data_IF_003559940836
#
_entry.id   IF_003559940836
#
_cell.length_a   1.000
_cell.length_b   1.000
_cell.length_c   1.000
_cell.angle_alpha   90.00
_cell.angle_beta   90.00
_cell.angle_gamma   90.00
#
_symmetry.space_group_name_H-M   'P 1'
#
loop_
_entity.id
_entity.type
_entity.pdbx_description
1 polymer ?
#
# COMPACT_ATOMS: atom_id res chain seq x y z
N UNK A 1 -8.10 -6.50 -8.72
CA UNK A 1 -8.27 -6.59 -8.10
C UNK A 1 -6.78 -7.08 -7.28
N UNK A 2 -6.39 -6.87 -6.29
CA UNK A 2 -5.37 -7.16 -5.58
C UNK A 2 -5.28 -7.72 -4.25
N UNK A 3 -4.06 -7.69 -3.60
CA UNK A 3 -4.36 -8.60 -2.29
C UNK A 3 -5.05 -8.00 -1.12
N UNK A 4 -5.31 -6.98 -1.35
CA UNK A 4 -6.17 -6.15 -0.18
C UNK A 4 -7.53 -6.13 -0.52
N UNK A 5 -7.63 -6.95 -1.72
CA UNK A 5 -9.08 -6.86 -2.14
C UNK A 5 -10.26 -8.69 -1.37
N UNK A 6 -8.98 -9.12 -0.82
CA UNK A 6 -9.12 -10.43 -0.72
C UNK A 6 -9.41 -10.76 0.83
N UNK A 7 -10.29 -11.20 1.51
CA UNK A 7 -10.46 -11.22 3.05
C UNK A 7 -9.63 -12.17 3.74
N UNK A 8 -9.31 -13.53 2.90
CA UNK A 8 -7.90 -14.30 3.80
C UNK A 8 -7.33 -14.68 2.82
N UNK A 9 -6.13 -14.87 3.06
CA UNK A 9 -5.20 -14.69 1.99
C UNK A 9 -4.48 -16.11 2.38
N UNK A 10 -4.91 -16.78 2.74
CA UNK A 10 -4.14 -18.29 3.85
C UNK A 10 -4.46 -19.15 2.34
N UNK A 11 -5.74 -19.66 1.92
CA UNK A 11 -6.29 -20.20 0.77
C UNK A 11 -5.36 -20.17 -0.62
N UNK A 12 -4.86 -18.67 -0.48
CA UNK A 12 -4.13 -18.10 -2.08
C UNK A 12 -2.55 -18.64 -1.61
N UNK A 13 -2.24 -18.71 -0.32
CA UNK A 13 -0.90 -18.86 -0.37
C UNK A 13 -0.35 -20.37 -0.08
N UNK A 14 -1.55 -20.82 0.36
CA UNK A 14 -1.33 -22.80 -0.09
C UNK A 14 -1.49 -23.45 -1.11
N UNK A 15 -1.68 -23.15 -1.85
CA UNK A 15 -2.58 -23.15 -3.63
C UNK A 15 -0.92 -22.51 -4.35
N UNK A 16 -0.56 -21.88 -4.32
CA UNK A 16 0.69 -21.36 -4.71
C UNK A 16 1.87 -22.18 -4.79
N UNK A 17 2.32 -23.07 -3.79
CA UNK A 17 3.58 -23.23 -3.98
C UNK A 17 3.02 -25.17 -4.65
N UNK A 18 1.97 -25.59 -4.61
CA UNK A 18 1.56 -26.87 -5.84
C UNK A 18 1.25 -25.88 -7.23
N UNK A 19 1.13 -24.49 -7.10
CA UNK A 19 0.40 -24.48 -8.67
C UNK A 19 1.83 -24.24 -9.58
N UNK A 20 2.75 -23.53 -8.83
CA UNK A 20 4.04 -22.73 -9.25
C UNK A 20 4.80 -24.12 -9.87
N UNK A 21 5.82 -24.35 -10.68
CA UNK A 21 6.78 -25.17 -11.05
C UNK A 21 7.65 -24.68 -10.45
N UNK A 22 8.95 -25.60 -9.80
CA UNK A 22 10.21 -25.09 -9.01
C UNK A 22 10.75 -24.00 -10.07
N UNK A 23 11.38 -22.89 -9.25
CA UNK A 23 11.87 -21.45 -9.90
C UNK A 23 10.99 -20.53 -9.99
N UNK A 24 9.45 -21.31 -10.34
CA UNK A 24 7.93 -20.26 -10.72
C UNK A 24 8.09 -19.18 -9.61
N UNK A 25 7.59 -17.97 -10.24
CA UNK A 25 7.18 -16.59 -9.78
C UNK A 25 5.71 -16.75 -9.48
N UNK A 26 5.18 -15.85 -7.99
CA UNK A 26 4.27 -15.33 -7.74
C UNK A 26 4.48 -13.97 -7.75
N UNK A 27 4.04 -13.08 -8.99
CA UNK A 27 3.99 -11.64 -8.56
C UNK A 27 2.77 -10.62 -8.27
N UNK A 28 2.93 -9.89 -7.07
CA UNK A 28 1.56 -8.85 -6.55
C UNK A 28 1.94 -7.77 -6.30
N UNK A 29 1.12 -6.78 -6.69
CA UNK A 29 0.97 -5.78 -6.57
C UNK A 29 0.07 -5.28 -5.16
N UNK A 30 0.04 -4.11 -4.42
CA UNK A 30 -1.27 -3.76 -3.46
C UNK A 30 -0.76 -2.27 -3.33
N UNK A 31 -2.09 -1.70 -2.87
CA UNK A 31 -1.87 -0.48 -2.14
C UNK A 31 -1.40 -0.53 -0.74
N UNK A 32 -0.37 -0.10 -0.66
CA UNK A 32 0.20 0.04 0.09
C UNK A 32 -0.03 0.42 1.55
N UNK A 33 0.67 -0.64 2.90
CA UNK A 33 -0.36 -0.98 4.50
C UNK A 33 -0.93 0.92 4.66
N UNK A 34 0.86 1.32 4.93
CA UNK A 34 0.48 3.05 5.27
C UNK A 34 -0.05 3.71 4.50
N UNK A 35 -0.35 3.69 3.31
CA UNK A 35 -0.34 4.79 2.39
C UNK A 35 -1.79 5.06 2.83
N UNK A 36 -2.48 3.66 1.94
CA UNK A 36 -4.30 3.34 2.00
C UNK A 36 -4.79 2.67 2.48
N UNK A 37 -4.24 1.52 2.89
CA UNK A 37 -5.54 0.53 3.58
C UNK A 37 -5.34 0.82 4.79
N UNK A 38 -4.21 1.38 5.50
CA UNK A 38 -4.39 1.55 7.09
C UNK A 38 -5.75 2.63 7.91
N UNK A 39 -5.96 3.49 6.88
CA UNK A 39 -7.20 4.27 6.73
C UNK A 39 -6.32 5.37 7.64
N UNK A 40 -4.91 5.78 7.35
CA UNK A 40 -4.31 6.61 7.92
C UNK A 40 -5.19 8.24 7.82
N UNK A 41 -4.84 9.25 9.02
CA UNK A 41 -4.92 10.43 8.19
C UNK A 41 -4.00 11.20 7.45
N UNK A 42 -4.66 12.17 6.76
CA UNK A 42 -3.79 12.97 5.91
C UNK A 42 -3.58 14.42 6.81
N UNK A 43 -2.67 14.87 6.56
CA UNK A 43 -2.44 16.32 7.23
C UNK A 43 -1.72 17.03 5.99
N UNK A 44 -1.90 18.30 5.56
CA UNK A 44 -1.32 19.32 4.85
C UNK A 44 -0.53 20.75 5.92
N UNK A 45 0.50 20.84 6.23
CA UNK A 45 0.85 22.23 7.09
C UNK A 45 1.20 23.20 6.16
N UNK A 46 0.90 24.35 6.72
CA UNK A 46 1.79 25.80 5.75
C UNK A 46 2.78 25.81 6.50
N UNK A 47 4.12 25.74 6.24
CA UNK A 47 5.10 25.94 6.89
C UNK A 47 5.95 27.39 6.17
N UNK A 48 6.45 28.32 7.08
CA UNK A 48 6.83 29.28 6.43
C UNK A 48 8.60 28.75 6.11
N UNK A 49 9.57 29.32 5.30
CA UNK A 49 10.57 29.27 5.29
C UNK A 49 11.32 30.64 6.46
N UNK A 50 11.99 30.43 7.35
CA UNK A 50 11.95 31.64 7.95
C UNK A 50 13.23 32.84 6.85
N UNK A 51 14.38 31.59 6.52
CA UNK A 51 15.01 32.36 5.53
C UNK A 51 15.07 33.02 3.97
N UNK A 52 13.86 32.80 3.97
CA UNK A 52 13.37 33.55 2.72
C UNK A 52 11.94 33.67 2.66
N UNK A 53 11.20 33.73 3.51
CA UNK A 53 9.84 34.42 3.67
C UNK A 53 9.03 33.44 2.85
N UNK A 54 9.07 32.83 2.18
CA UNK A 54 8.46 31.77 1.29
C UNK A 54 7.35 30.71 1.89
N UNK A 55 6.24 30.38 1.64
CA UNK A 55 5.56 29.20 2.11
C UNK A 55 5.78 27.87 1.39
N UNK A 56 5.44 27.02 2.08
CA UNK A 56 5.97 25.37 1.29
C UNK A 56 4.88 24.29 2.31
N UNK A 57 4.10 23.74 1.43
CA UNK A 57 3.28 22.37 2.09
C UNK A 57 4.38 21.05 2.63
N UNK A 58 4.48 21.09 4.23
CA UNK A 58 4.64 19.69 4.88
C UNK A 58 3.68 18.81 4.52
N UNK A 59 4.10 17.74 4.21
CA UNK A 59 2.62 16.45 4.32
C UNK A 59 3.26 15.65 5.00
N UNK A 60 1.92 14.71 5.89
CA UNK A 60 2.21 13.78 6.68
C UNK A 60 0.88 12.82 6.78
N UNK A 61 1.21 11.13 7.18
CA UNK A 61 -0.01 10.57 7.37
C UNK A 61 -0.27 10.06 8.78
N UNK A 62 -0.78 10.15 9.70
CA UNK A 62 -1.18 9.60 10.76
C UNK A 62 -2.17 8.40 10.71
N UNK A 63 -1.10 7.02 10.83
CA UNK A 63 -1.27 5.54 11.06
C UNK A 63 -1.99 5.76 12.72
N UNK A 64 -2.86 5.15 12.45
CA UNK A 64 -3.70 4.67 13.54
C UNK A 64 -4.08 3.12 13.32
N UNK A 65 -4.45 2.00 14.24
CA UNK A 65 -4.84 0.76 14.39
C UNK A 65 -3.95 -0.01 13.19
N UNK A 66 -2.87 0.03 12.99
CA UNK A 66 -1.76 -0.81 11.76
C UNK A 66 -2.08 -1.52 12.15
N UNK A 67 -2.21 -2.44 13.78
CA UNK A 67 -1.94 -3.99 13.55
C UNK A 67 -3.54 -4.59 13.34
N UNK A 68 -4.49 -3.88 13.99
CA UNK A 68 -5.75 -4.53 14.17
C UNK A 68 -7.21 -3.83 13.44
N UNK A 69 -6.58 -3.10 12.47
CA UNK A 69 -7.82 -2.41 11.39
C UNK A 69 -8.53 -3.64 10.86
N UNK A 70 -9.99 -2.81 11.41
CA UNK A 70 -11.14 -3.69 10.77
C UNK A 70 -11.06 -3.62 9.10
N UNK A 71 -11.80 -4.38 8.29
CA UNK A 71 -12.18 -3.96 7.13
C UNK A 71 -13.15 -2.70 7.22
N UNK A 72 -12.95 -2.30 5.62
CA UNK A 72 -13.54 -0.91 5.46
C UNK A 72 -13.89 -0.59 3.84
N UNK A 73 -14.85 0.66 3.73
CA UNK A 73 -15.49 0.28 2.34
C UNK A 73 -14.51 2.12 1.60
N UNK A 74 -13.28 1.47 0.78
CA UNK A 74 -12.52 2.34 0.18
C UNK A 74 -13.44 3.29 -0.88
N UNK A 75 -12.82 4.69 -1.64
CA UNK A 75 -13.03 4.95 -2.28
C UNK A 75 -12.14 5.52 -3.34
N UNK A 76 -11.84 4.76 -4.54
CA UNK A 76 -10.84 5.89 -5.58
C UNK A 76 -10.80 7.13 -5.78
N UNK A 77 -12.12 6.94 -6.25
CA UNK A 77 -12.75 8.07 -6.42
C UNK A 77 -14.14 8.34 -6.06
N UNK A 78 -14.51 9.95 -5.69
CA UNK A 78 -15.76 10.43 -5.12
C UNK A 78 -16.69 10.28 -6.02
N UNK A 79 -17.91 9.89 -6.09
CA UNK A 79 -18.81 9.36 -6.54
C UNK A 79 -18.89 8.00 -7.61
N UNK A 80 -17.96 7.37 -7.67
CA UNK A 80 -18.23 5.89 -8.04
C UNK A 80 -19.02 5.25 -8.02
N UNK A 81 -19.64 4.39 -8.73
CA UNK A 81 -20.84 3.65 -8.50
C UNK A 81 -20.88 2.68 -7.51
N UNK A 82 -19.71 1.64 -6.54
CA UNK A 82 -19.47 1.28 -5.79
C UNK A 82 -18.35 1.18 -5.00
N UNK A 83 -18.46 0.70 -3.68
CA UNK A 83 -17.06 0.75 -2.80
C UNK A 83 -16.44 -0.42 -3.05
N UNK A 84 -15.52 -0.05 -2.85
CA UNK A 84 -14.52 -1.35 -2.79
C UNK A 84 -14.00 -1.91 -1.43
N UNK A 85 -13.94 -3.26 -1.07
CA UNK A 85 -13.84 -3.26 0.61
C UNK A 85 -12.35 -3.59 0.68
N UNK A 86 -11.94 -2.98 1.55
CA UNK A 86 -10.10 -3.20 1.72
C UNK A 86 -10.09 -3.75 3.26
N UNK A 87 -9.29 -4.72 3.10
CA UNK A 87 -8.48 -5.60 3.87
C UNK A 87 -7.00 -5.09 4.10
N UNK A 88 -7.17 -4.68 5.05
CA UNK A 88 -6.21 -3.94 5.86
C UNK A 88 -5.51 -5.13 6.65
N UNK A 89 -3.76 -4.91 6.38
CA UNK A 89 -2.45 -6.59 6.75
C UNK A 89 -1.48 -5.32 7.38
N UNK A 90 -1.01 -5.88 8.48
CA UNK A 90 0.20 -4.92 8.75
C UNK A 90 1.36 -6.22 8.00
N UNK A 91 2.35 -5.37 8.12
CA UNK A 91 3.50 -6.36 6.94
C UNK A 91 4.20 -7.41 7.40
N UNK A 92 4.13 -7.93 8.58
CA UNK A 92 4.70 -9.24 9.23
C UNK A 92 2.88 -10.49 9.06
N UNK A 93 1.71 -9.80 9.27
CA UNK A 93 1.03 -10.65 8.77
C UNK A 93 0.67 -11.33 6.80
N UNK A 94 0.87 -10.15 6.20
CA UNK A 94 0.85 -10.08 4.77
C UNK A 94 2.01 -11.11 4.37
N UNK A 95 3.11 -10.31 4.76
CA UNK A 95 4.29 -11.17 4.37
C UNK A 95 4.82 -12.73 4.75
N UNK A 96 4.35 -12.98 6.02
CA UNK A 96 4.48 -14.27 7.20
C UNK A 96 3.13 -14.80 6.51
N UNK A 97 2.46 -14.51 5.77
CA UNK A 97 1.14 -15.27 5.19
C UNK A 97 1.81 -16.38 4.30
N UNK A 98 2.42 -15.85 2.80
CA UNK A 98 3.60 -16.55 2.09
C UNK A 98 4.62 -17.72 2.38
N UNK A 99 5.22 -16.47 3.10
CA UNK A 99 6.50 -17.28 3.78
C UNK A 99 6.11 -18.08 4.38
N UNK A 100 5.21 -18.86 5.29
CA UNK A 100 4.89 -20.31 5.65
C UNK A 100 4.52 -20.76 4.96
N UNK A 101 4.20 -20.39 3.50
CA UNK A 101 4.07 -21.70 2.62
C UNK A 101 5.15 -22.17 1.87
N UNK A 102 6.80 -21.71 2.55
CA UNK A 102 7.94 -22.13 1.81
C UNK A 102 8.30 -21.29 0.43
N UNK A 103 7.31 -20.66 -0.21
CA UNK A 103 7.26 -19.22 -1.07
C UNK A 103 9.27 -18.43 0.01
N UNK A 104 9.76 -18.14 -0.85
CA UNK A 104 10.66 -16.79 -0.87
C UNK A 104 10.46 -16.18 -1.39
N UNK A 105 10.59 -14.42 -0.70
CA UNK A 105 10.53 -12.98 -1.56
C UNK A 105 12.04 -12.65 -1.76
N UNK A 106 12.21 -12.45 -3.35
CA UNK A 106 13.29 -12.00 -3.82
C UNK A 106 13.81 -10.77 -4.19
N UNK A 107 12.30 -9.86 -4.12
CA UNK A 107 12.07 -8.92 -4.34
C UNK A 107 11.23 -7.93 -4.21
N UNK A 108 11.40 -7.42 -3.40
CA UNK A 108 10.22 -6.19 -3.36
C UNK A 108 10.50 -4.24 -3.60
N UNK A 109 9.34 -3.97 -4.09
CA UNK A 109 9.78 -2.31 -4.41
C UNK A 109 8.33 -1.75 -3.51
N UNK A 110 8.76 -0.82 -3.38
CA UNK A 110 8.03 0.29 -2.70
C UNK A 110 8.13 2.04 -4.01
N UNK A 111 6.72 1.84 -4.70
CA UNK A 111 6.21 3.19 -5.85
C UNK A 111 5.84 4.16 -4.89
N UNK A 112 6.06 5.22 -5.38
CA UNK A 112 6.04 6.64 -4.93
C UNK A 112 5.45 7.25 -5.98
N UNK A 113 4.61 8.64 -5.57
CA UNK A 113 4.75 9.36 -6.59
C UNK A 113 5.61 10.18 -6.86
N UNK A 114 5.35 11.24 -7.42
CA UNK A 114 6.35 12.12 -7.89
C UNK A 114 6.35 13.08 -8.07
N UNK A 115 7.20 14.60 -8.04
CA UNK A 115 6.94 15.94 -8.34
C UNK A 115 6.03 15.87 -10.19
N UNK A 116 6.59 15.38 -11.13
CA UNK A 116 5.29 15.21 -12.22
C UNK A 116 3.70 14.98 -11.59
N UNK A 117 3.41 13.94 -10.99
CA UNK A 117 1.92 13.03 -10.83
C UNK A 117 1.21 14.50 -9.34
N UNK A 118 2.35 15.52 -9.17
CA UNK A 118 1.58 16.38 -8.01
C UNK A 118 0.61 17.08 -8.37
N UNK A 119 -0.41 17.23 -7.93
CA UNK A 119 -1.74 17.99 -7.91
C UNK A 119 -1.54 19.10 -7.42
N UNK A 120 -0.90 20.28 -7.73
CA UNK A 120 -0.35 21.75 -7.16
C UNK A 120 -2.08 22.69 -6.59
N UNK A 121 -3.12 22.18 -7.80
CA UNK A 121 -4.31 23.06 -7.12
C UNK A 121 -5.28 22.14 -6.50
N UNK A 122 -4.46 21.14 -5.75
CA UNK A 122 -5.15 20.27 -4.78
C UNK A 122 -4.49 19.74 -3.39
N UNK A 123 -4.02 21.16 -2.63
CA UNK A 123 -2.76 20.38 -1.42
C UNK A 123 -2.85 18.97 -0.90
N UNK A 124 -4.46 18.69 -0.99
CA UNK A 124 -4.85 17.89 0.18
C UNK A 124 -4.36 16.33 -1.06
N UNK A 125 -4.62 16.41 -2.49
CA UNK A 125 -4.31 15.20 -3.00
C UNK A 125 -3.52 14.47 -2.70
N UNK A 126 -3.80 13.00 -2.71
CA UNK A 126 -2.83 11.69 -2.72
C UNK A 126 -1.17 12.09 -3.49
N UNK A 127 -1.47 12.43 -4.63
CA UNK A 127 -0.58 12.44 -5.63
C UNK A 127 0.44 13.39 -4.64
N UNK A 128 0.47 14.17 -4.07
CA UNK A 128 1.04 15.65 -3.24
C UNK A 128 2.26 14.77 -2.47
N UNK A 129 1.81 13.41 -1.81
CA UNK A 129 2.85 12.61 -0.66
C UNK A 129 3.76 12.07 -1.61
N UNK A 130 4.86 12.62 -1.80
CA UNK A 130 5.66 11.74 -2.53
C UNK A 130 7.03 11.45 -2.01
N UNK A 131 6.59 10.99 -0.73
CA UNK A 131 7.77 10.64 0.50
C UNK A 131 7.33 9.38 1.10
N UNK A 132 5.90 9.33 0.97
CA UNK A 132 5.45 8.06 1.62
C UNK A 132 4.96 6.86 0.21
N UNK A 133 5.11 5.60 0.78
CA UNK A 133 4.75 4.86 -0.88
C UNK A 133 3.39 4.62 -1.13
N UNK A 134 3.07 4.67 -2.33
CA UNK A 134 1.71 4.35 -2.40
C UNK A 134 1.28 3.68 -2.62
N UNK A 135 2.10 2.31 -3.09
CA UNK A 135 1.95 0.61 -3.95
C UNK A 135 3.15 0.26 -3.76
N UNK A 136 2.76 -0.79 -2.98
CA UNK A 136 4.03 -2.15 -2.76
C UNK A 136 3.90 -2.91 -3.92
N UNK A 137 5.09 -3.55 -4.18
CA UNK A 137 5.18 -4.77 -5.25
C UNK A 137 6.09 -5.74 -4.66
N UNK A 138 5.83 -6.84 -4.59
CA UNK A 138 5.98 -8.06 -4.27
C UNK A 138 6.38 -9.25 -5.38
N UNK A 139 7.74 -10.14 -5.36
CA UNK A 139 7.82 -10.78 -5.81
C UNK A 139 8.45 -12.10 -4.77
N UNK A 140 7.44 -13.23 -5.51
CA UNK A 140 7.82 -14.40 -4.16
C UNK A 140 8.22 -15.42 -5.59
N UNK A 141 9.16 -16.12 -4.96
CA UNK A 141 9.46 -17.31 -5.48
C UNK A 141 9.62 -19.19 -4.88
N UNK A 142 9.06 -19.79 -5.62
CA UNK A 142 9.02 -21.54 -5.15
C UNK A 142 10.32 -22.08 -5.31
N UNK A 143 11.25 -22.19 -4.19
CA UNK A 143 13.00 -22.86 -4.77
C UNK A 143 12.84 -24.28 -4.56
N UNK A 144 11.91 -24.73 -4.33
CA UNK A 144 11.53 -26.03 -3.45
C UNK A 144 10.13 -26.44 -4.18
#
# INVERSE_FOLDING_TARGET
MALMDISDLEPLADALPKLLKQGGIFFATLLHPVFFTSGATRFVEVVTNEATGEYYHARGKIVREYRDKAPWRGVAVNGQPAFQLYFHRPLDVLLGTFFKTGLVMDSLEELYFDEADAIKERPESSANYTQIPAIMALRFRKLQ
#
